data_IF_936395531468
#
_entry.id   IF_936395531468
#
_cell.length_a   1.000
_cell.length_b   1.000
_cell.length_c   1.000
_cell.angle_alpha   90.00
_cell.angle_beta   90.00
_cell.angle_gamma   90.00
#
_symmetry.space_group_name_H-M   'P 1'
#
loop_
_entity.id
_entity.type
_entity.pdbx_description
1 polymer ?
#
# COMPACT_ATOMS: atom_id res chain seq x y z
N UNK A 1 -8.52 -1.47 -22.30
CA UNK A 1 -6.76 -1.03 -23.07
C UNK A 1 -7.35 0.58 -23.01
N UNK A 2 -7.82 1.36 -23.34
CA UNK A 2 -7.72 2.66 -23.03
C UNK A 2 -7.37 3.06 -22.25
N UNK A 3 -7.61 2.33 -20.94
CA UNK A 3 -7.22 2.90 -19.30
C UNK A 3 -5.99 1.99 -19.01
N UNK A 4 -5.92 1.13 -19.10
CA UNK A 4 -4.34 0.30 -18.94
C UNK A 4 -3.53 0.60 -19.46
N UNK A 5 -3.29 0.22 -20.97
CA UNK A 5 -2.38 0.30 -22.14
C UNK A 5 -1.29 1.85 -21.76
N UNK A 6 -2.18 3.01 -21.72
CA UNK A 6 -1.53 4.57 -21.56
C UNK A 6 -0.50 4.20 -20.06
N UNK A 7 -1.55 3.91 -18.86
CA UNK A 7 -0.73 3.86 -17.50
C UNK A 7 0.06 2.63 -17.57
N UNK A 8 0.24 1.66 -17.76
CA UNK A 8 1.65 1.07 -18.34
C UNK A 8 2.52 1.61 -19.13
N UNK A 9 2.43 1.85 -20.20
CA UNK A 9 3.42 2.73 -21.19
C UNK A 9 4.23 3.86 -20.31
N UNK A 10 3.30 4.61 -19.85
CA UNK A 10 3.48 5.76 -19.04
C UNK A 10 4.56 5.36 -17.37
N UNK A 11 4.64 4.10 -17.21
CA UNK A 11 4.99 3.43 -15.90
C UNK A 11 6.46 2.69 -16.59
N UNK A 12 6.03 2.49 -17.39
CA UNK A 12 6.96 1.47 -18.19
C UNK A 12 8.22 2.42 -19.18
N UNK A 13 8.19 3.88 -19.47
CA UNK A 13 8.67 4.58 -20.11
C UNK A 13 9.62 5.86 -19.14
N UNK A 14 9.05 5.97 -17.57
CA UNK A 14 9.23 5.86 -16.57
C UNK A 14 10.56 5.61 -16.30
N UNK A 15 10.58 4.43 -16.46
CA UNK A 15 11.73 3.06 -15.59
C UNK A 15 12.68 3.37 -16.91
N UNK A 16 12.34 3.30 -18.31
CA UNK A 16 13.60 3.00 -18.84
C UNK A 16 14.37 4.08 -19.05
N UNK A 17 13.41 5.67 -18.97
CA UNK A 17 14.24 6.48 -19.01
C UNK A 17 15.56 7.46 -17.84
N UNK A 18 14.73 6.26 -16.72
CA UNK A 18 15.67 6.68 -15.73
C UNK A 18 16.92 5.19 -15.82
N UNK A 19 17.14 4.48 -16.82
CA UNK A 19 18.34 3.59 -17.21
C UNK A 19 17.67 1.97 -16.65
N UNK A 20 16.36 1.82 -16.48
CA UNK A 20 16.20 0.34 -16.28
C UNK A 20 15.72 -0.01 -17.10
N UNK A 21 16.55 -1.66 -17.27
CA UNK A 21 15.76 -2.42 -18.11
C UNK A 21 14.30 -3.09 -17.69
N UNK A 22 13.60 -3.27 -18.37
CA UNK A 22 11.93 -3.45 -17.88
C UNK A 22 11.64 -4.41 -19.04
N UNK A 23 11.18 -5.50 -18.93
CA UNK A 23 10.05 -6.42 -19.62
C UNK A 23 8.91 -6.77 -18.51
N UNK A 24 7.94 -6.39 -19.30
CA UNK A 24 6.22 -6.64 -19.02
C UNK A 24 5.73 -7.81 -19.38
N UNK A 25 4.90 -8.46 -18.38
CA UNK A 25 4.43 -9.94 -17.80
C UNK A 25 3.00 -9.39 -18.20
N UNK A 26 1.95 -9.85 -18.75
CA UNK A 26 0.24 -9.67 -18.82
C UNK A 26 0.07 -10.90 -18.72
N UNK A 27 -1.02 -10.94 -17.47
CA UNK A 27 -1.30 -12.34 -17.05
C UNK A 27 -3.27 -12.18 -17.93
N UNK A 28 -3.24 -12.77 -18.81
CA UNK A 28 -4.87 -12.62 -18.80
C UNK A 28 -5.56 -14.03 -19.07
N UNK A 29 -6.68 -13.60 -18.51
CA UNK A 29 -7.79 -14.71 -18.22
C UNK A 29 -8.18 -15.01 -19.74
N UNK A 30 -8.25 -14.61 -20.98
CA UNK A 30 -8.59 -15.00 -21.69
C UNK A 30 -8.04 -15.95 -22.55
N UNK A 31 -8.62 -17.12 -23.35
CA UNK A 31 -7.50 -17.84 -23.89
C UNK A 31 -6.91 -17.50 -24.72
N UNK A 32 -6.60 -15.98 -25.92
CA UNK A 32 -5.65 -15.64 -26.50
C UNK A 32 -5.93 -14.43 -26.47
N UNK A 33 -4.78 -13.37 -26.64
CA UNK A 33 -4.62 -12.46 -27.31
C UNK A 33 -4.89 -12.02 -28.86
N UNK A 34 -5.91 -11.28 -29.68
CA UNK A 34 -5.82 -10.53 -30.68
C UNK A 34 -4.52 -10.33 -31.06
N UNK A 35 -3.47 -11.05 -32.02
CA UNK A 35 -2.36 -10.27 -32.53
C UNK A 35 -2.41 -8.68 -32.76
N UNK A 36 -3.78 -8.43 -33.35
CA UNK A 36 -3.76 -7.01 -33.84
C UNK A 36 -3.52 -6.24 -32.44
N UNK A 37 -4.32 -6.77 -31.29
CA UNK A 37 -3.99 -6.19 -29.75
C UNK A 37 -2.45 -6.24 -29.22
N UNK A 38 -2.06 -7.28 -29.29
CA UNK A 38 -0.45 -7.43 -28.71
C UNK A 38 0.35 -6.28 -29.59
N UNK A 39 0.34 -6.16 -30.82
CA UNK A 39 1.18 -5.43 -31.90
C UNK A 39 0.68 -4.01 -31.13
N UNK A 40 -0.53 -3.76 -31.45
CA UNK A 40 -0.62 -2.67 -30.44
C UNK A 40 0.33 -2.27 -28.80
N UNK A 41 0.30 -2.98 -28.44
CA UNK A 41 1.21 -2.75 -27.20
C UNK A 41 2.39 -3.03 -27.22
N UNK A 42 3.05 -4.02 -28.13
CA UNK A 42 4.40 -4.01 -28.58
C UNK A 42 5.11 -2.36 -29.22
N UNK A 43 4.06 -2.22 -30.36
CA UNK A 43 4.22 -0.96 -30.84
C UNK A 43 4.08 0.73 -29.69
N UNK A 44 3.44 0.63 -28.56
CA UNK A 44 3.36 1.83 -27.61
C UNK A 44 4.69 1.20 -26.63
N UNK A 45 5.15 0.61 -26.76
CA UNK A 45 5.98 0.42 -25.65
C UNK A 45 7.42 0.78 -25.70
N UNK A 46 8.54 1.20 -25.12
CA UNK A 46 9.53 1.59 -25.42
C UNK A 46 10.73 0.97 -25.90
N UNK A 47 11.56 1.22 -26.66
CA UNK A 47 12.47 0.18 -27.44
C UNK A 47 12.89 -0.59 -26.38
N UNK A 48 13.31 -1.84 -27.02
CA UNK A 48 13.96 -2.65 -25.84
C UNK A 48 13.07 -3.43 -24.84
N UNK A 49 12.41 -2.73 -24.48
CA UNK A 49 11.32 -3.25 -23.71
C UNK A 49 10.65 -4.72 -24.13
N UNK A 50 10.51 -6.08 -23.83
CA UNK A 50 10.16 -7.41 -23.67
C UNK A 50 8.65 -7.48 -23.07
N UNK A 51 7.78 -7.71 -24.15
CA UNK A 51 6.66 -8.16 -23.92
C UNK A 51 5.95 -10.10 -23.67
N UNK A 52 6.18 -10.43 -22.69
CA UNK A 52 5.33 -11.75 -22.31
C UNK A 52 3.61 -11.53 -21.89
N UNK A 53 3.01 -12.52 -22.70
CA UNK A 53 1.63 -12.52 -22.22
C UNK A 53 1.48 -13.87 -22.26
N UNK A 54 0.92 -14.28 -20.76
CA UNK A 54 0.09 -15.62 -20.35
C UNK A 54 -1.24 -15.55 -20.66
N UNK A 55 -1.57 -16.49 -21.82
CA UNK A 55 -2.94 -16.50 -21.82
C UNK A 55 -3.60 -17.63 -21.08
N UNK A 56 -4.69 -17.73 -20.98
CA UNK A 56 -5.30 -18.86 -20.94
C UNK A 56 -5.12 -19.34 -18.92
N UNK A 57 -4.49 -18.32 -18.25
CA UNK A 57 -3.83 -18.23 -16.72
C UNK A 57 -4.78 -18.68 -15.81
N UNK A 58 -6.60 -18.45 -15.97
CA UNK A 58 -7.31 -19.11 -15.13
C UNK A 58 -6.68 -20.41 -14.65
N UNK A 59 -6.56 -20.45 -13.06
CA UNK A 59 -6.24 -21.84 -12.36
C UNK A 59 -7.73 -22.26 -12.21
N UNK A 60 -7.75 -24.11 -12.58
CA UNK A 60 -8.84 -24.58 -12.23
C UNK A 60 -9.03 -24.79 -10.67
N UNK A 61 -10.25 -25.49 -10.26
CA UNK A 61 -9.98 -25.28 -8.80
C UNK A 61 -10.90 -26.86 -8.52
N UNK A 62 -10.97 -27.46 -7.40
CA UNK A 62 -12.34 -28.36 -7.05
C UNK A 62 -12.84 -27.33 -6.01
N UNK A 63 -14.41 -27.15 -6.86
CA UNK A 63 -15.91 -26.46 -6.14
C UNK A 63 -15.78 -27.18 -4.68
N UNK A 64 -15.60 -26.77 -3.76
CA UNK A 64 -16.18 -26.76 -2.52
C UNK A 64 -17.34 -26.30 -1.81
N UNK A 65 -18.27 -27.00 -0.93
CA UNK A 65 -19.45 -26.42 -0.83
C UNK A 65 -19.15 -25.55 1.03
N UNK A 66 -20.05 -24.81 1.67
CA UNK A 66 -19.91 -24.84 2.97
C UNK A 66 -19.55 -26.04 3.65
N UNK A 67 -18.39 -25.77 4.29
CA UNK A 67 -17.78 -27.12 5.23
C UNK A 67 -16.71 -27.55 4.69
N UNK A 68 -16.19 -27.03 3.68
CA UNK A 68 -14.85 -27.40 3.05
C UNK A 68 -14.61 -28.88 2.88
N UNK A 69 -15.75 -29.49 2.82
CA UNK A 69 -15.98 -31.06 1.98
C UNK A 69 -16.39 -31.41 0.37
N UNK A 70 -15.55 -32.22 -0.09
CA UNK A 70 -15.88 -32.56 -1.48
C UNK A 70 -18.04 -32.93 -1.25
N UNK A 71 -18.41 -32.25 -2.31
CA UNK A 71 -19.70 -32.69 -2.72
C UNK A 71 -19.81 -33.98 -2.65
N UNK A 72 -19.21 -34.59 -3.66
CA UNK A 72 -19.53 -36.16 -4.14
C UNK A 72 -18.12 -36.81 -4.62
N UNK A 73 -17.58 -37.69 -4.97
CA UNK A 73 -16.80 -38.36 -5.25
C UNK A 73 -16.21 -38.24 -6.92
N UNK A 74 -17.62 -37.49 -7.55
CA UNK A 74 -17.50 -37.22 -9.02
C UNK A 74 -17.69 -35.96 -9.43
N UNK A 75 -16.78 -34.93 -8.34
CA UNK A 75 -17.21 -33.53 -8.28
C UNK A 75 -16.32 -32.51 -9.22
N UNK A 76 -16.86 -31.51 -10.21
CA UNK A 76 -16.47 -30.99 -11.71
C UNK A 76 -15.67 -30.28 -10.68
N UNK A 77 -14.21 -29.93 -11.81
CA UNK A 77 -13.03 -28.69 -11.70
C UNK A 77 -13.18 -27.95 -12.69
N UNK A 78 -13.66 -26.92 -12.04
CA UNK A 78 -14.50 -25.57 -12.59
C UNK A 78 -12.82 -24.69 -12.62
N UNK A 79 -13.07 -23.42 -13.32
CA UNK A 79 -12.18 -22.02 -13.56
C UNK A 79 -12.31 -21.52 -12.62
N UNK A 80 -11.27 -20.89 -11.71
CA UNK A 80 -11.53 -19.71 -10.81
C UNK A 80 -11.12 -18.54 -10.85
N UNK A 81 -11.71 -17.79 -11.77
CA UNK A 81 -11.43 -16.82 -12.15
C UNK A 81 -10.59 -15.48 -10.92
N UNK A 82 -11.13 -15.47 -10.34
CA UNK A 82 -10.80 -14.68 -9.17
C UNK A 82 -9.31 -15.66 -8.49
N UNK A 83 -9.00 -16.63 -8.96
CA UNK A 83 -7.45 -17.26 -8.41
C UNK A 83 -6.75 -16.50 -9.95
N UNK A 84 -6.94 -16.06 -10.92
CA UNK A 84 -5.92 -14.86 -11.81
C UNK A 84 -5.12 -14.04 -11.31
N UNK A 85 -5.30 -13.76 -9.99
CA UNK A 85 -4.61 -12.78 -9.35
C UNK A 85 -3.31 -13.13 -8.21
N UNK A 86 -3.63 -14.74 -8.55
CA UNK A 86 -2.21 -15.59 -7.62
C UNK A 86 -1.62 -15.61 -9.00
N UNK A 87 -1.42 -15.94 -10.22
CA UNK A 87 -0.58 -15.98 -11.14
C UNK A 87 0.90 -15.26 -10.73
N UNK A 88 0.40 -14.09 -11.19
CA UNK A 88 2.02 -13.14 -11.17
C UNK A 88 3.21 -14.11 -10.16
N UNK A 89 2.42 -14.82 -9.29
CA UNK A 89 3.66 -15.68 -8.42
C UNK A 89 4.74 -16.66 -8.78
N UNK A 90 3.69 -17.22 -10.33
CA UNK A 90 4.45 -18.57 -10.91
C UNK A 90 5.56 -17.87 -11.41
N UNK A 91 5.25 -16.45 -12.24
CA UNK A 91 6.12 -16.01 -12.90
C UNK A 91 6.97 -15.01 -12.19
N UNK A 92 6.97 -14.60 -11.00
CA UNK A 92 7.88 -14.16 -10.23
C UNK A 92 9.21 -15.12 -10.09
N UNK A 93 8.23 -16.80 -9.60
CA UNK A 93 8.86 -17.79 -9.46
C UNK A 93 10.14 -18.26 -10.54
N UNK A 94 9.21 -18.18 -11.69
CA UNK A 94 9.98 -19.08 -13.08
C UNK A 94 11.27 -17.59 -13.28
N UNK A 95 10.97 -16.21 -13.12
CA UNK A 95 12.07 -15.46 -13.24
C UNK A 95 12.42 -14.55 -11.98
N UNK A 96 12.79 -15.41 -11.09
CA UNK A 96 13.62 -14.85 -9.99
C UNK A 96 14.83 -14.37 -9.94
N UNK A 97 15.63 -15.52 -10.84
CA UNK A 97 16.62 -15.44 -11.39
C UNK A 97 17.21 -14.52 -12.64
N UNK A 98 16.66 -14.03 -13.10
CA UNK A 98 16.51 -13.06 -14.46
C UNK A 98 16.61 -11.68 -13.81
N UNK A 99 15.73 -11.33 -12.88
CA UNK A 99 15.40 -9.48 -12.60
C UNK A 99 15.44 -9.48 -11.20
N UNK A 100 16.64 -8.43 -10.94
CA UNK A 100 17.02 -7.77 -9.42
C UNK A 100 15.75 -7.41 -8.83
N UNK A 101 14.43 -7.01 -9.23
CA UNK A 101 13.05 -5.78 -8.67
C UNK A 101 11.73 -6.68 -9.57
N UNK A 102 11.28 -6.73 -8.86
CA UNK A 102 9.84 -7.15 -9.47
C UNK A 102 9.03 -5.64 -8.61
N UNK A 103 7.75 -5.60 -9.62
CA UNK A 103 6.27 -4.59 -9.42
C UNK A 103 5.36 -5.79 -10.09
N UNK A 104 4.56 -5.86 -8.97
CA UNK A 104 3.03 -6.47 -8.68
C UNK A 104 1.85 -5.52 -8.63
N UNK A 105 0.96 -4.98 -9.28
CA UNK A 105 0.26 -4.49 -9.11
C UNK A 105 -1.30 -4.66 -9.78
N UNK A 106 -2.34 -3.86 -9.31
CA UNK A 106 -3.74 -3.98 -10.25
C UNK A 106 -3.05 -3.21 -11.69
N UNK A 107 -4.07 -3.53 -13.09
CA UNK A 107 -3.80 -2.82 -14.06
C UNK A 107 -4.60 -1.06 -14.32
N UNK A 108 -5.06 -0.81 -13.13
CA UNK A 108 -5.37 0.36 -13.31
C UNK A 108 -4.65 1.28 -12.04
N UNK A 109 -3.07 0.65 -11.57
CA UNK A 109 -2.50 1.29 -11.08
C UNK A 109 -1.36 2.00 -11.46
N UNK A 110 -1.00 3.46 -11.69
CA UNK A 110 0.00 4.21 -12.09
C UNK A 110 1.39 3.98 -11.50
N UNK A 111 2.62 3.26 -11.91
CA UNK A 111 3.49 2.84 -11.35
C UNK A 111 4.71 3.42 -12.04
N UNK A 112 5.41 4.70 -11.58
CA UNK A 112 6.50 5.18 -12.40
C UNK A 112 7.98 4.94 -11.66
N UNK A 113 8.67 5.49 -12.22
CA UNK A 113 10.38 5.10 -11.81
C UNK A 113 10.81 5.95 -10.38
N UNK A 114 10.19 7.00 -9.90
CA UNK A 114 9.96 7.52 -9.04
C UNK A 114 9.72 6.68 -7.78
N UNK A 115 8.60 5.58 -7.71
CA UNK A 115 7.65 4.88 -7.11
C UNK A 115 8.63 3.53 -6.48
N UNK A 116 9.30 3.34 -7.86
CA UNK A 116 10.97 2.32 -7.43
C UNK A 116 11.67 2.99 -7.11
N UNK A 117 12.33 3.81 -7.28
CA UNK A 117 13.62 4.63 -6.29
C UNK A 117 13.07 4.97 -4.75
N UNK A 118 12.44 5.09 -4.76
CA UNK A 118 11.27 5.54 -3.19
C UNK A 118 11.39 4.22 -2.54
N UNK A 119 11.33 3.33 -2.94
CA UNK A 119 10.80 1.87 -2.69
C UNK A 119 12.33 1.21 -2.26
N UNK A 120 13.48 1.70 -3.00
CA UNK A 120 14.32 1.38 -2.64
C UNK A 120 15.21 1.80 -2.06
N UNK A 121 15.42 2.99 -1.31
CA UNK A 121 15.74 4.34 -1.13
C UNK A 121 15.33 3.86 0.38
N UNK A 122 13.46 3.87 1.01
CA UNK A 122 13.17 3.45 2.03
C UNK A 122 14.09 1.78 2.46
N UNK A 123 13.67 0.67 1.37
CA UNK A 123 14.48 -0.74 1.77
C UNK A 123 15.52 -0.75 2.26
N UNK A 124 17.08 0.46 1.53
CA UNK A 124 17.84 0.47 1.96
C UNK A 124 18.45 1.22 3.30
N UNK A 125 17.43 2.32 3.82
CA UNK A 125 16.98 2.67 5.21
C UNK A 125 17.09 1.91 6.47
N UNK A 126 16.19 0.89 6.33
CA UNK A 126 15.39 -0.34 6.72
C UNK A 126 16.33 -1.12 7.01
N UNK A 127 17.14 -1.14 5.82
CA UNK A 127 18.33 -2.63 6.08
C UNK A 127 19.35 -2.05 6.95
N UNK A 128 19.98 -0.53 6.39
CA UNK A 128 21.36 0.22 7.84
C UNK A 128 20.84 0.06 8.70
N UNK A 129 19.27 0.34 9.04
CA UNK A 129 19.18 0.15 10.47
C UNK A 129 18.84 -1.14 11.37
N UNK A 130 18.73 -1.49 10.15
CA UNK A 130 18.69 -3.51 10.73
C UNK A 130 20.19 -3.85 11.43
N UNK A 131 20.84 -3.50 10.04
CA UNK A 131 22.53 -3.83 10.59
C UNK A 131 23.22 -3.62 11.67
N UNK A 132 22.96 -2.05 11.71
CA UNK A 132 23.31 -1.23 13.14
C UNK A 132 22.19 -2.10 14.11
N UNK A 133 21.42 -2.43 14.42
CA UNK A 133 21.01 -3.19 15.43
C UNK A 133 21.57 -4.12 15.80
N UNK A 134 22.25 -5.45 14.54
CA UNK A 134 22.61 -6.46 15.19
C UNK A 134 24.10 -6.61 15.36
N UNK A 135 24.39 -4.93 15.10
CA UNK A 135 26.01 -4.96 15.47
C UNK A 135 26.10 -3.83 17.11
N UNK A 136 24.84 -3.60 17.47
CA UNK A 136 24.66 -3.22 18.83
C UNK A 136 25.38 -4.27 19.76
N UNK A 137 25.88 -3.72 20.72
CA UNK A 137 26.12 -5.03 21.81
C UNK A 137 24.81 -5.34 22.76
N UNK A 138 23.66 -4.56 22.77
CA UNK A 138 22.16 -4.38 23.08
C UNK A 138 21.37 -5.44 21.96
N UNK A 139 21.75 -5.48 20.59
CA UNK A 139 20.91 -5.88 19.69
C UNK A 139 20.11 -5.12 19.75
N UNK A 140 19.87 -3.40 19.85
CA UNK A 140 18.92 -2.50 19.32
C UNK A 140 19.81 -1.11 18.82
N UNK A 141 19.01 -0.39 17.83
CA UNK A 141 19.55 0.93 17.13
C UNK A 141 18.37 1.70 17.83
N UNK A 142 18.98 2.83 17.59
CA UNK A 142 17.84 4.40 18.58
C UNK A 142 17.65 5.42 17.51
N UNK A 143 17.06 5.97 18.08
CA UNK A 143 16.52 7.61 17.48
C UNK A 143 17.79 8.32 17.44
N UNK A 144 18.01 9.01 16.83
CA UNK A 144 19.45 10.17 17.33
C UNK A 144 18.59 11.56 17.86
N UNK A 145 19.12 11.52 18.81
CA UNK A 145 18.62 12.88 20.01
C UNK A 145 17.36 12.53 20.21
N UNK A 146 16.92 11.42 20.44
CA UNK A 146 15.63 10.98 21.47
C UNK A 146 14.96 11.97 22.10
N UNK A 147 14.07 12.13 22.39
CA UNK A 147 13.56 13.03 23.44
C UNK A 147 13.00 12.03 24.69
N UNK A 148 13.45 12.79 25.86
CA UNK A 148 13.67 12.41 26.83
C UNK A 148 11.94 11.81 27.10
N UNK A 149 11.54 10.67 27.36
CA UNK A 149 10.66 10.05 27.85
C UNK A 149 10.56 10.37 29.15
N UNK A 150 9.93 11.06 29.28
CA UNK A 150 9.16 11.86 31.15
C UNK A 150 8.64 10.87 32.23
N UNK A 151 7.97 9.98 31.11
CA UNK A 151 6.67 9.20 31.32
C UNK A 151 6.88 7.98 32.89
N UNK A 152 5.97 8.29 33.67
CA UNK A 152 6.14 7.44 34.76
C UNK A 152 5.30 6.18 34.62
N UNK A 153 4.93 5.90 33.57
CA UNK A 153 4.39 4.79 33.22
C UNK A 153 3.82 4.81 31.75
N UNK A 154 4.01 3.57 31.21
CA UNK A 154 3.95 3.54 29.61
C UNK A 154 2.12 3.15 29.55
N UNK A 155 1.40 3.83 28.67
CA UNK A 155 0.39 3.27 28.12
C UNK A 155 0.23 1.95 27.41
N UNK A 156 -0.95 0.76 28.37
CA UNK A 156 -1.22 0.02 28.05
C UNK A 156 -1.96 -0.24 26.78
N UNK A 157 -2.01 -1.01 25.71
CA UNK A 157 -2.40 -1.33 24.27
C UNK A 157 -3.94 -1.28 24.99
N UNK A 158 -4.69 -0.64 24.52
CA UNK A 158 -6.83 -0.94 24.65
C UNK A 158 -6.82 -1.90 23.98
N UNK A 159 -6.35 -2.11 23.09
CA UNK A 159 -7.04 -3.70 22.33
C UNK A 159 -6.60 -4.87 22.67
N UNK A 160 -5.68 -5.06 23.72
CA UNK A 160 -4.81 -6.24 23.86
C UNK A 160 -3.89 -6.48 23.06
N UNK A 161 -3.03 -5.79 22.35
CA UNK A 161 -2.30 -6.01 21.24
C UNK A 161 -0.71 -6.09 22.65
N UNK A 162 0.02 -7.09 22.31
CA UNK A 162 1.37 -7.62 22.87
C UNK A 162 2.39 -5.81 23.13
N UNK A 163 1.90 -4.97 21.35
CA UNK A 163 2.61 -3.90 21.58
C UNK A 163 2.07 -2.51 21.82
N UNK A 164 2.60 -2.10 22.41
CA UNK A 164 1.78 -0.59 23.06
C UNK A 164 1.59 0.44 21.88
N UNK A 165 0.43 1.12 22.59
CA UNK A 165 0.18 2.46 21.18
C UNK A 165 0.74 3.83 21.86
N UNK A 166 1.78 3.60 22.24
CA UNK A 166 2.35 4.60 23.25
C UNK A 166 3.83 4.77 22.47
N UNK A 167 4.51 3.61 21.72
CA UNK A 167 6.42 3.27 21.57
C UNK A 167 6.36 4.56 20.59
N UNK A 168 7.25 5.95 20.53
CA UNK A 168 7.10 7.09 19.85
C UNK A 168 8.65 6.90 19.70
N UNK A 169 9.53 6.97 20.12
CA UNK A 169 10.96 6.90 19.64
C UNK A 169 11.76 5.66 20.42
N UNK A 170 11.27 4.44 20.33
CA UNK A 170 11.83 3.52 20.96
C UNK A 170 12.98 2.63 20.34
N UNK A 171 13.80 2.25 21.33
CA UNK A 171 14.85 1.71 20.52
C UNK A 171 14.58 0.39 19.74
N UNK A 172 14.77 0.14 18.62
CA UNK A 172 14.18 -0.93 17.95
C UNK A 172 15.20 -1.77 17.55
N UNK A 173 14.79 -3.43 17.64
CA UNK A 173 15.66 -4.85 17.48
C UNK A 173 15.93 -5.16 15.91
N UNK A 174 16.84 -5.70 15.25
CA UNK A 174 16.82 -6.27 14.13
C UNK A 174 15.70 -6.91 13.66
N UNK A 175 15.04 -7.69 14.30
CA UNK A 175 13.56 -8.34 14.08
C UNK A 175 12.47 -7.51 13.96
N UNK A 176 12.12 -5.97 14.57
CA UNK A 176 11.61 -5.93 14.52
C UNK A 176 11.18 -4.94 13.00
N UNK A 177 12.78 -4.23 12.74
CA UNK A 177 12.55 -4.13 11.13
C UNK A 177 13.11 -4.65 10.56
N UNK A 178 13.18 -5.84 10.51
CA UNK A 178 13.06 -6.92 9.20
C UNK A 178 11.24 -7.19 9.48
N UNK A 179 10.73 -6.71 9.76
CA UNK A 179 8.98 -6.40 9.81
C UNK A 179 8.46 -5.12 9.09
N UNK A 180 9.52 -4.08 8.97
CA UNK A 180 8.89 -3.14 8.12
C UNK A 180 9.24 -3.22 6.90
N UNK A 181 8.20 -2.59 5.93
CA UNK A 181 8.24 -2.60 4.83
C UNK A 181 7.44 -1.45 4.23
N UNK A 182 8.45 -0.88 2.95
CA UNK A 182 7.73 0.70 2.77
C UNK A 182 6.48 0.23 2.00
N UNK A 183 5.68 1.28 2.38
CA UNK A 183 4.40 0.79 2.41
C UNK A 183 3.48 2.45 0.71
N UNK A 184 2.68 1.92 0.24
CA UNK A 184 1.79 2.75 -0.83
C UNK A 184 0.80 3.43 -0.32
N UNK A 185 0.33 4.43 -0.60
CA UNK A 185 -1.54 4.50 -0.38
C UNK A 185 -2.17 4.92 -1.86
N UNK A 186 -3.40 4.48 -1.92
CA UNK A 186 -3.67 5.05 -3.81
C UNK A 186 -4.51 5.89 -2.70
N UNK A 187 -4.54 6.70 -4.15
CA UNK A 187 -5.02 8.10 -4.39
C UNK A 187 -6.14 8.40 -5.50
N UNK A 188 -7.05 8.57 -5.99
CA UNK A 188 -7.41 8.95 -6.99
C UNK A 188 -7.41 10.97 -7.22
N UNK A 189 -7.56 11.38 -8.65
CA UNK A 189 -7.89 12.87 -8.61
C UNK A 189 -8.72 13.04 -8.86
N UNK A 190 -9.30 14.22 -8.37
CA UNK A 190 -10.66 15.00 -8.22
C UNK A 190 -10.77 15.11 -10.08
N UNK A 191 -12.04 14.75 -10.43
CA UNK A 191 -12.31 14.83 -11.91
C UNK A 191 -13.27 15.75 -11.76
N UNK A 192 -12.37 17.50 -12.17
CA UNK A 192 -13.15 18.96 -12.41
C UNK A 192 -13.84 18.80 -13.25
N UNK A 193 -13.77 17.47 -14.67
CA UNK A 193 -14.82 17.99 -15.59
C UNK A 193 -16.18 17.72 -15.30
N UNK A 194 -17.01 17.76 -15.82
CA UNK A 194 -18.68 17.87 -15.42
C UNK A 194 -18.94 16.36 -15.41
N UNK A 195 -19.92 15.21 -15.20
CA UNK A 195 -20.01 14.72 -15.57
C UNK A 195 -20.95 13.83 -16.49
N UNK A 196 -20.20 13.10 -17.37
CA UNK A 196 -20.09 12.72 -18.79
C UNK A 196 -20.78 14.17 -19.55
N UNK A 197 -20.20 15.34 -19.56
CA UNK A 197 -19.91 16.52 -20.61
C UNK A 197 -21.45 17.13 -20.55
N UNK A 198 -22.33 16.69 -19.81
CA UNK A 198 -23.46 17.02 -19.34
C UNK A 198 -23.66 18.04 -18.33
N UNK A 199 -24.16 19.21 -18.10
CA UNK A 199 -23.86 20.50 -16.85
C UNK A 199 -24.04 20.10 -15.71
N UNK A 200 -24.28 18.74 -15.45
CA UNK A 200 -24.29 18.36 -13.58
C UNK A 200 -22.88 18.35 -13.32
N UNK A 201 -22.58 19.29 -12.02
CA UNK A 201 -21.71 19.61 -11.07
C UNK A 201 -21.20 17.91 -10.53
N UNK A 202 -20.08 17.69 -10.73
CA UNK A 202 -19.54 16.15 -9.85
C UNK A 202 -19.98 16.83 -8.22
N UNK A 203 -20.94 15.90 -7.90
CA UNK A 203 -20.61 15.49 -6.00
C UNK A 203 -19.79 15.96 -5.35
N UNK A 204 -18.18 15.68 -5.63
CA UNK A 204 -17.57 16.23 -4.96
C UNK A 204 -17.15 17.22 -4.85
N UNK A 205 -17.24 18.19 -6.25
CA UNK A 205 -17.10 19.51 -6.13
C UNK A 205 -18.50 20.87 -5.96
N UNK A 206 -19.29 19.79 -5.26
CA UNK A 206 -20.50 20.80 -4.57
C UNK A 206 -19.74 21.05 -3.01
N UNK A 207 -19.86 23.00 -2.83
CA UNK A 207 -19.11 23.48 -1.95
C UNK A 207 -19.31 22.64 -0.38
N UNK A 208 -18.33 22.37 0.47
CA UNK A 208 -18.36 21.73 1.73
C UNK A 208 -18.53 20.00 1.37
N UNK A 209 -18.60 19.60 0.46
CA UNK A 209 -18.53 18.38 0.13
C UNK A 209 -17.52 17.39 0.60
N UNK A 210 -15.91 17.99 1.07
CA UNK A 210 -14.96 16.69 1.22
C UNK A 210 -14.82 17.62 2.53
N UNK A 211 -15.48 18.93 3.25
CA UNK A 211 -14.68 19.36 4.37
C UNK A 211 -15.41 19.04 5.44
N UNK A 212 -15.74 17.73 5.52
CA UNK A 212 -16.77 16.71 6.67
C UNK A 212 -16.53 15.55 6.72
N UNK A 213 -15.26 15.64 6.60
CA UNK A 213 -14.42 14.02 6.49
C UNK A 213 -14.18 13.58 7.98
N UNK A 214 -14.55 12.40 7.86
CA UNK A 214 -14.26 11.66 9.07
C UNK A 214 -13.04 11.67 9.84
N UNK A 215 -13.47 11.84 11.11
CA UNK A 215 -12.53 12.07 12.50
C UNK A 215 -11.81 13.61 12.43
N UNK A 216 -12.04 14.26 11.38
CA UNK A 216 -11.80 15.51 11.15
C UNK A 216 -11.61 16.77 12.35
N UNK A 217 -12.80 16.34 13.58
CA UNK A 217 -12.77 17.45 14.65
C UNK A 217 -12.06 16.67 16.01
N UNK A 218 -12.08 15.16 16.06
CA UNK A 218 -11.09 14.51 16.77
C UNK A 218 -9.88 14.72 16.57
N UNK A 219 -9.21 14.71 15.38
CA UNK A 219 -7.28 14.69 14.82
C UNK A 219 -7.38 15.79 13.66
N UNK A 220 -7.22 17.05 13.81
CA UNK A 220 -7.80 18.60 12.65
C UNK A 220 -6.45 18.43 12.41
N UNK A 221 -6.68 18.60 11.13
CA UNK A 221 -5.12 19.24 10.45
C UNK A 221 -4.29 19.86 10.67
N UNK A 222 -2.80 19.47 10.89
CA UNK A 222 -1.89 20.84 10.95
C UNK A 222 -1.14 20.98 9.89
N UNK A 223 -2.03 22.20 9.23
CA UNK A 223 -0.93 22.66 8.10
C UNK A 223 0.38 22.92 7.78
N UNK A 224 0.92 23.40 9.33
CA UNK A 224 2.29 24.09 9.63
C UNK A 224 3.16 23.14 9.14
N UNK A 225 3.12 21.98 8.91
CA UNK A 225 4.39 21.15 7.77
C UNK A 225 4.57 21.56 6.47
N UNK A 226 3.49 22.25 6.09
CA UNK A 226 3.86 22.85 4.25
C UNK A 226 5.11 23.58 4.65
N UNK A 227 4.95 24.88 5.87
CA UNK A 227 6.03 25.99 5.86
C UNK A 227 7.27 24.97 6.19
N UNK A 228 7.57 24.22 6.98
CA UNK A 228 8.21 23.67 7.56
C UNK A 228 9.15 22.47 6.71
N UNK A 229 8.51 21.97 5.92
CA UNK A 229 8.73 20.60 5.38
C UNK A 229 8.59 20.61 3.61
N UNK A 230 7.95 21.62 3.19
CA UNK A 230 6.92 21.41 1.64
C UNK A 230 5.73 21.10 1.38
N UNK A 231 5.35 21.21 0.65
CA UNK A 231 3.75 21.06 0.42
C UNK A 231 4.20 19.18 -0.50
N UNK A 232 3.18 18.41 -0.51
CA UNK A 232 3.34 17.60 -1.60
C UNK A 232 3.23 17.85 -3.31
N UNK A 233 3.99 17.06 -3.40
CA UNK A 233 3.95 17.26 -5.26
C UNK A 233 2.93 16.05 -5.97
N UNK A 234 1.87 16.16 -6.22
CA UNK A 234 0.91 15.79 -7.10
C UNK A 234 1.34 15.08 -8.84
N UNK A 235 2.17 15.65 -9.09
CA UNK A 235 2.29 15.51 -10.30
C UNK A 235 3.55 14.30 -10.21
N UNK A 236 4.10 13.90 -9.02
CA UNK A 236 4.78 12.46 -8.88
C UNK A 236 4.36 11.04 -9.32
N UNK A 237 2.91 11.30 -8.67
CA UNK A 237 2.14 10.06 -8.19
C UNK A 237 1.30 9.99 -9.57
N UNK A 238 0.48 11.37 -10.22
CA UNK A 238 -0.51 11.62 -10.72
C UNK A 238 -0.45 12.27 -12.12
N UNK A 239 0.59 13.17 -11.98
CA UNK A 239 0.33 14.27 -12.95
C UNK A 239 0.74 12.98 -14.51
N UNK A 240 -0.26 13.31 -15.50
CA UNK A 240 -0.26 12.58 -16.98
C UNK A 240 -0.44 13.32 -17.93
N UNK A 241 0.36 13.31 -18.81
CA UNK A 241 0.06 13.59 -20.22
C UNK A 241 -1.40 13.96 -20.95
N UNK A 242 -1.24 15.29 -21.08
CA UNK A 242 -2.78 15.59 -21.67
C UNK A 242 -3.36 14.47 -22.71
N UNK A 243 -4.37 14.68 -22.74
CA UNK A 243 -5.15 13.61 -24.01
C UNK A 243 -5.70 12.92 -23.34
N UNK A 244 -5.32 12.18 -22.18
CA UNK A 244 -6.39 10.79 -21.63
C UNK A 244 -7.53 10.67 -21.09
N UNK A 245 -7.98 10.27 -21.89
CA UNK A 245 -10.09 9.91 -21.47
C UNK A 245 -9.34 9.68 -19.65
N UNK A 246 -10.65 10.64 -18.97
CA UNK A 246 -11.11 10.53 -17.73
C UNK A 246 -9.69 10.90 -16.83
N UNK A 247 -8.65 10.94 -16.93
CA UNK A 247 -7.53 11.30 -15.85
C UNK A 247 -7.74 12.91 -16.35
N UNK A 248 -7.48 13.30 -15.25
CA UNK A 248 -7.03 14.88 -15.22
C UNK A 248 -6.03 15.51 -15.26
N UNK A 249 -5.47 15.96 -16.76
CA UNK A 249 -3.79 16.43 -16.35
C UNK A 249 -3.51 17.53 -15.09
N UNK A 250 -2.03 18.00 -15.25
CA UNK A 250 -1.71 18.77 -13.68
C UNK A 250 -2.45 18.87 -12.47
N UNK A 251 -2.99 17.98 -11.93
CA UNK A 251 -3.43 18.01 -10.30
C UNK A 251 -2.55 18.78 -9.76
N UNK A 252 -3.36 19.40 -8.76
CA UNK A 252 -3.09 20.20 -7.59
C UNK A 252 -3.14 19.09 -6.30
N UNK A 253 -2.36 19.62 -5.33
CA UNK A 253 -2.32 18.66 -3.96
C UNK A 253 -3.52 18.43 -3.50
N UNK A 254 -4.31 19.72 -3.68
CA UNK A 254 -6.11 19.83 -2.74
C UNK A 254 -6.96 18.70 -3.78
N UNK A 255 -6.50 18.15 -5.28
CA UNK A 255 -7.40 17.51 -5.99
C UNK A 255 -7.05 15.78 -5.66
N UNK A 256 -6.17 15.37 -4.82
CA UNK A 256 -5.22 14.51 -4.35
C UNK A 256 -6.61 14.04 -3.39
N UNK A 257 -7.55 12.62 -3.67
CA UNK A 257 -8.06 11.88 -2.45
C UNK A 257 -8.06 10.75 -2.18
N UNK A 258 -8.05 10.87 -1.29
CA UNK A 258 -7.66 9.21 -0.52
C UNK A 258 -9.00 9.20 -0.19
N UNK A 259 -9.60 7.45 -0.14
CA UNK A 259 -10.80 6.65 0.35
C UNK A 259 -10.65 5.34 1.05
N UNK A 260 -9.54 4.50 0.97
CA UNK A 260 -9.67 3.13 1.42
C UNK A 260 -8.95 3.29 3.09
N UNK A 261 -8.76 4.08 3.61
CA UNK A 261 -8.23 4.68 4.93
C UNK A 261 -8.41 5.46 5.14
N UNK A 262 -8.06 5.89 6.93
CA UNK A 262 -8.42 7.05 7.31
C UNK A 262 -7.68 6.98 8.77
N UNK A 263 -7.55 8.63 9.83
CA UNK A 263 -6.72 8.29 10.30
C UNK A 263 -6.03 7.74 11.75
N UNK A 264 -7.50 7.17 11.79
CA UNK A 264 -7.69 6.05 12.90
C UNK A 264 -7.04 4.53 12.58
N UNK A 265 -6.74 4.51 11.67
CA UNK A 265 -6.05 2.99 10.95
C UNK A 265 -4.55 3.52 11.34
N UNK A 266 -4.05 4.64 11.49
CA UNK A 266 -2.64 5.16 11.40
C UNK A 266 -2.17 5.23 13.02
N UNK A 267 -0.89 4.74 12.77
CA UNK A 267 -0.09 5.30 14.36
C UNK A 267 1.00 5.87 13.19
N UNK A 268 1.67 6.99 14.55
CA UNK A 268 3.08 7.48 14.09
C UNK A 268 4.46 7.13 14.84
N UNK A 269 5.60 6.29 14.22
CA UNK A 269 6.78 6.69 14.79
C UNK A 269 7.73 7.39 14.55
N UNK A 270 8.75 7.59 15.40
CA UNK A 270 10.47 8.07 14.71
C UNK A 270 11.31 6.89 15.31
N UNK A 271 11.18 6.26 13.33
CA UNK A 271 12.08 5.54 13.33
C UNK A 271 13.86 5.45 13.66
N UNK A 272 14.72 4.91 14.07
CA UNK A 272 15.96 4.79 13.93
C UNK A 272 16.44 5.27 12.40
N UNK A 273 17.67 6.35 12.29
CA UNK A 273 18.82 6.66 10.72
C UNK A 273 17.92 7.13 10.19
N UNK A 274 18.12 6.85 8.94
CA UNK A 274 17.40 7.52 8.07
C UNK A 274 15.97 7.38 7.57
N UNK A 275 15.11 6.50 8.02
CA UNK A 275 13.73 6.32 8.16
C UNK A 275 12.90 7.50 8.40
N UNK A 276 13.37 8.29 9.53
CA UNK A 276 12.35 8.93 9.99
C UNK A 276 11.67 8.69 10.92
N UNK A 277 10.56 10.20 10.62
CA UNK A 277 9.25 10.26 11.35
C UNK A 277 8.36 9.21 10.01
N UNK A 278 7.84 8.13 10.34
CA UNK A 278 6.65 7.41 9.87
C UNK A 278 5.02 7.21 10.00
N UNK A 279 4.14 7.37 9.20
CA UNK A 279 3.16 6.52 9.71
C UNK A 279 3.08 5.20 9.56
N UNK A 280 2.84 4.34 10.84
CA UNK A 280 2.55 3.22 10.73
C UNK A 280 0.93 2.80 10.58
N UNK A 281 0.77 1.87 9.43
CA UNK A 281 -0.35 1.46 8.68
C UNK A 281 -0.42 -0.10 9.73
N UNK A 282 -0.99 0.06 10.97
CA UNK A 282 -1.58 -1.07 11.09
C UNK A 282 -1.75 -2.69 11.00
N UNK A 283 -0.69 -3.82 11.21
CA UNK A 283 -1.37 -4.89 10.74
C UNK A 283 -1.97 -5.85 12.40
N UNK A 284 -1.80 -6.98 12.05
CA UNK A 284 -2.81 -7.84 12.78
C UNK A 284 -1.71 -7.69 14.63
N UNK A 285 -2.33 -7.69 15.48
CA UNK A 285 -1.69 -7.26 16.63
C UNK A 285 0.09 -8.55 17.00
N UNK A 286 -0.27 -9.32 16.07
CA UNK A 286 1.35 -10.18 16.12
C UNK A 286 2.33 -9.77 15.21
N UNK A 287 1.91 -8.85 14.51
CA UNK A 287 3.19 -8.04 13.14
C UNK A 287 3.20 -6.70 14.23
N UNK A 288 2.39 -6.00 14.38
CA UNK A 288 2.72 -4.32 14.76
C UNK A 288 3.92 -4.42 15.74
N UNK A 289 4.32 -3.37 15.18
CA UNK A 289 6.09 -2.99 16.04
C UNK A 289 6.02 -2.18 16.75
N UNK A 290 4.62 -1.57 16.91
CA UNK A 290 4.30 -0.57 17.94
C UNK A 290 4.55 0.80 17.48
N UNK A 291 3.28 2.10 17.39
CA UNK A 291 3.36 3.39 17.17
C UNK A 291 2.68 3.96 18.20
N UNK A 292 3.13 5.56 18.26
CA UNK A 292 2.08 5.89 18.94
C UNK A 292 0.09 5.77 18.10
N UNK A 293 -0.72 6.02 18.55
CA UNK A 293 -1.82 5.71 18.20
C UNK A 293 -2.49 7.06 18.16
N UNK A 294 -3.17 7.31 17.20
CA UNK A 294 -4.45 8.69 17.22
C UNK A 294 -5.41 8.53 18.04
N UNK A 295 -5.99 7.45 18.46
CA UNK A 295 -7.03 7.22 19.58
C UNK A 295 -6.39 7.13 21.00
N UNK A 296 -5.35 7.00 21.33
CA UNK A 296 -4.60 6.82 22.78
C UNK A 296 -5.47 8.34 23.93
N UNK A 297 -6.06 7.73 25.00
CA UNK A 297 -6.51 8.22 25.45
C UNK A 297 -7.82 8.79 25.59
N UNK A 298 -8.89 8.07 24.82
CA UNK A 298 -10.08 8.67 24.07
C UNK A 298 -10.32 9.49 23.05
N UNK A 299 -9.27 9.98 22.83
CA UNK A 299 -9.25 10.78 21.24
C UNK A 299 -10.64 10.88 20.65
N UNK A 300 -10.91 9.69 20.53
CA UNK A 300 -12.22 9.72 19.37
C UNK A 300 -13.72 9.59 19.95
N UNK A 301 -13.92 10.25 21.59
CA UNK A 301 -15.19 10.67 22.49
C UNK A 301 -15.50 9.14 22.98
N UNK A 302 -14.79 8.17 22.48
CA UNK A 302 -15.52 6.57 22.59
C UNK A 302 -14.22 5.97 23.16
N UNK A 303 -14.67 5.71 24.58
CA UNK A 303 -13.15 4.76 25.57
C UNK A 303 -13.09 3.50 25.39
N UNK A 304 -14.09 2.83 24.42
CA UNK A 304 -14.63 1.38 23.64
C UNK A 304 -13.75 1.12 22.36
N UNK A 305 -13.33 2.49 21.73
CA UNK A 305 -12.55 2.39 20.57
C UNK A 305 -11.15 1.61 20.68
N UNK A 306 -11.50 0.64 20.18
CA UNK A 306 -10.01 -0.24 19.80
C UNK A 306 -9.16 0.56 18.53
N UNK A 307 -7.81 0.56 18.13
CA UNK A 307 -7.32 0.49 16.97
C UNK A 307 -7.95 -0.38 16.28
N UNK A 308 -7.80 -0.02 14.52
CA UNK A 308 -8.33 -1.14 13.65
C UNK A 308 -7.29 -1.65 13.33
N UNK A 309 -6.72 -3.07 13.60
CA UNK A 309 -6.00 -4.43 13.19
C UNK A 309 -6.13 -4.80 12.45
N UNK A 310 -7.33 -5.33 11.96
CA UNK A 310 -7.56 -6.31 10.78
C UNK A 310 -9.09 -5.80 10.26
N UNK A 311 -9.71 -4.54 10.18
CA UNK A 311 -10.55 -3.96 9.49
C UNK A 311 -10.48 -4.12 7.65
N UNK A 312 -11.57 -5.14 7.09
CA UNK A 312 -11.04 -4.75 5.67
C UNK A 312 -11.69 -3.69 5.36
N UNK A 313 -12.48 -2.51 5.66
CA UNK A 313 -12.44 -1.58 4.92
C UNK A 313 -11.97 -0.45 5.50
N UNK A 314 -10.92 -0.55 6.41
CA UNK A 314 -9.78 0.75 6.84
C UNK A 314 -7.88 0.12 6.32
N UNK A 315 -8.06 -1.04 6.37
CA UNK A 315 -6.20 -1.04 6.41
C UNK A 315 -5.86 -0.60 4.73
N UNK A 316 -6.53 -0.10 4.00
CA UNK A 316 -6.22 0.69 2.91
C UNK A 316 -4.93 -0.47 1.81
N UNK A 317 -5.40 -0.96 0.60
CA UNK A 317 -5.37 -1.87 -0.07
C UNK A 317 -4.12 -1.43 -1.05
N UNK A 318 -2.86 -1.65 -0.95
CA UNK A 318 -2.11 -1.21 -1.73
C UNK A 318 -2.52 -1.30 -3.06
N UNK A 319 -3.28 -2.04 -3.38
CA UNK A 319 -3.53 -2.73 -5.14
C UNK A 319 -2.24 -3.53 -5.71
N UNK A 320 -1.46 -3.84 -5.13
CA UNK A 320 -0.10 -4.20 -5.35
C UNK A 320 1.20 -4.18 -4.40
N UNK A 321 2.49 -5.02 -4.89
CA UNK A 321 3.75 -4.99 -4.10
C UNK A 321 4.52 -4.59 -4.77
N UNK A 322 6.11 -4.24 -4.37
CA UNK A 322 7.18 -4.05 -5.15
C UNK A 322 8.49 -5.30 -4.42
N UNK A 323 9.26 -5.63 -4.82
CA UNK A 323 10.68 -6.43 -4.29
C UNK A 323 11.70 -6.58 -4.94
N UNK A 324 12.71 -6.69 -4.20
CA UNK A 324 13.83 -6.91 -4.42
C UNK A 324 13.72 -8.43 -4.66
N UNK A 325 14.84 -9.02 -5.66
CA UNK A 325 15.18 -10.73 -5.63
C UNK A 325 15.47 -11.01 -4.13
N UNK A 326 16.15 -10.76 -3.40
CA UNK A 326 16.38 -10.94 -1.99
C UNK A 326 15.52 -10.84 -1.15
N UNK A 327 14.48 -9.40 -0.93
CA UNK A 327 12.95 -9.69 -0.49
C UNK A 327 12.25 -10.67 -0.73
N UNK A 328 12.20 -11.23 -1.85
CA UNK A 328 11.51 -12.34 -2.31
C UNK A 328 11.71 -13.64 -1.89
N UNK A 329 13.26 -13.90 -1.93
CA UNK A 329 14.23 -14.63 -1.84
C UNK A 329 13.61 -14.82 0.43
N UNK A 330 13.49 -13.75 0.99
CA UNK A 330 13.47 -13.24 2.56
C UNK A 330 11.71 -13.77 2.53
N UNK A 331 10.37 -13.59 1.69
CA UNK A 331 9.70 -13.88 1.83
C UNK A 331 9.05 -15.35 2.05
N UNK A 332 9.94 -15.87 0.42
CA UNK A 332 9.81 -17.25 0.74
C UNK A 332 10.27 -18.23 1.58
N UNK A 333 11.09 -17.99 1.93
CA UNK A 333 11.80 -18.77 2.88
C UNK A 333 11.88 -18.48 4.36
N UNK A 334 11.83 -17.11 5.05
CA UNK A 334 11.59 -16.54 6.50
C UNK A 334 9.92 -16.18 7.00
N UNK A 335 9.60 -14.92 5.88
CA UNK A 335 8.58 -14.31 6.51
C UNK A 335 7.22 -14.96 6.22
N UNK A 336 6.92 -15.40 5.35
CA UNK A 336 5.50 -16.06 4.50
C UNK A 336 5.46 -17.37 4.72
N UNK A 337 4.60 -17.50 6.17
CA UNK A 337 4.01 -18.79 6.51
C UNK A 337 3.43 -20.05 4.87
N UNK A 338 4.43 -21.03 4.59
CA UNK A 338 4.12 -21.46 3.24
C UNK A 338 4.91 -21.33 2.04
N UNK A 339 5.82 -20.20 2.39
CA UNK A 339 6.25 -19.60 1.01
C UNK A 339 5.62 -18.67 0.53
N UNK A 340 6.48 -18.00 -0.02
CA UNK A 340 5.64 -16.69 -0.67
C UNK A 340 5.45 -16.95 -2.10
N UNK A 341 6.14 -17.88 -2.52
CA UNK A 341 6.23 -18.76 -3.86
C UNK A 341 5.66 -19.60 -4.40
N UNK A 342 5.45 -20.34 -5.45
CA UNK A 342 4.52 -21.80 -5.55
C UNK A 342 5.39 -23.04 -5.37
N UNK A 343 5.19 -23.64 -5.12
CA UNK A 343 3.58 -24.43 -4.48
C UNK A 343 3.05 -23.63 -3.93
N UNK A 344 1.50 -23.72 -3.72
CA UNK A 344 1.19 -23.21 -2.88
C UNK A 344 0.17 -24.66 -2.14
N UNK A 345 0.92 -25.85 -1.73
CA UNK A 345 0.01 -26.83 -1.43
C UNK A 345 0.01 -26.98 -0.11
N UNK A 346 0.37 -25.99 0.91
CA UNK A 346 0.95 -26.20 2.09
C UNK A 346 -0.57 -26.12 3.17
N UNK A 347 -0.61 -26.44 4.32
CA UNK A 347 -1.85 -26.42 4.80
C UNK A 347 -2.00 -24.85 5.41
N UNK A 348 -0.67 -24.20 5.11
CA UNK A 348 -0.49 -22.55 5.57
C UNK A 348 -1.45 -22.14 4.55
N UNK A 349 -1.70 -23.02 3.40
CA UNK A 349 -2.36 -22.27 2.30
C UNK A 349 -3.98 -22.78 2.10
N UNK A 350 -4.28 -23.46 3.34
CA UNK A 350 -5.53 -23.38 3.36
C UNK A 350 -6.60 -22.47 3.81
N UNK A 351 -7.28 -21.90 2.88
CA UNK A 351 -8.06 -20.77 2.56
C UNK A 351 -7.37 -19.41 1.71
N UNK A 352 -6.51 -19.89 0.96
CA UNK A 352 -5.72 -18.98 -0.02
C UNK A 352 -6.38 -18.09 -1.01
N UNK A 353 -7.48 -17.88 -0.41
CA UNK A 353 -8.48 -17.41 -1.22
C UNK A 353 -8.92 -18.07 -2.76
N UNK A 354 -7.96 -18.79 -3.28
CA UNK A 354 -8.27 -19.46 -4.74
C UNK A 354 -10.14 -20.47 -4.44
N UNK A 355 -10.22 -20.61 -3.22
CA UNK A 355 -11.75 -21.14 -2.42
C UNK A 355 -13.07 -20.62 -1.88
N UNK A 356 -12.43 -18.93 -1.34
CA UNK A 356 -13.30 -17.86 -1.42
C UNK A 356 -13.30 -17.17 -2.35
N UNK A 357 -14.46 -16.87 -3.10
CA UNK A 357 -14.55 -15.91 -4.49
C UNK A 357 -14.35 -14.62 -3.62
N UNK A 358 -14.58 -14.33 -2.42
CA UNK A 358 -14.54 -12.56 -2.07
C UNK A 358 -12.89 -12.93 -0.85
N UNK A 359 -12.06 -11.82 -1.62
CA UNK A 359 -10.99 -11.09 -1.73
C UNK A 359 -9.79 -11.67 -1.48
N UNK A 360 -10.06 -12.61 -3.05
CA UNK A 360 -8.93 -13.31 -3.88
C UNK A 360 -7.45 -12.18 -4.37
N UNK A 361 -8.33 -11.29 -4.71
CA UNK A 361 -7.46 -10.13 -5.88
C UNK A 361 -6.84 -9.54 -4.76
N UNK A 362 -7.24 -8.70 -4.01
CA UNK A 362 -7.07 -7.98 -2.21
C UNK A 362 -5.75 -8.62 -1.78
N UNK A 363 -6.33 -9.83 -1.46
CA UNK A 363 -5.26 -10.96 -0.74
C UNK A 363 -3.68 -10.98 -1.64
N UNK A 364 -3.79 -11.56 -2.96
CA UNK A 364 -2.59 -11.77 -3.35
C UNK A 364 -2.19 -10.60 -4.52
N UNK A 365 -3.17 -9.73 -5.25
CA UNK A 365 -2.71 -8.78 -5.97
C UNK A 365 -2.55 -7.47 -5.36
N UNK A 366 -3.49 -7.15 -4.37
CA UNK A 366 -3.81 -6.42 -3.29
C UNK A 366 -2.86 -5.80 -2.39
N UNK A 367 -1.71 -7.13 -2.44
CA UNK A 367 -0.64 -7.16 -1.62
C UNK A 367 -1.00 -7.46 0.16
N UNK A 368 -1.98 -8.06 0.66
CA UNK A 368 -2.62 -8.35 1.62
C UNK A 368 -2.01 -9.29 2.68
N UNK A 369 -1.17 -10.64 1.62
CA UNK A 369 -0.63 -11.78 1.91
C UNK A 369 0.65 -11.12 2.89
N UNK A 370 1.21 -10.11 2.30
CA UNK A 370 2.57 -9.53 3.27
C UNK A 370 2.06 -9.06 4.55
N UNK A 371 0.84 -8.48 4.40
CA UNK A 371 0.62 -8.07 6.29
C UNK A 371 -0.21 -8.39 6.75
N UNK A 372 -0.86 -9.12 6.45
CA UNK A 372 -1.95 -9.88 6.98
C UNK A 372 -1.04 -11.72 7.47
N UNK A 373 -0.57 -12.15 6.36
CA UNK A 373 0.02 -13.32 6.59
C UNK A 373 1.65 -13.19 6.74
N UNK A 374 1.99 -12.03 6.35
CA UNK A 374 3.91 -12.32 6.17
C UNK A 374 4.47 -11.57 7.58
N UNK A 375 3.03 -10.99 8.40
CA UNK A 375 3.28 -9.62 9.00
C UNK A 375 4.31 -8.48 9.31
N UNK A 376 4.24 -7.96 7.93
CA UNK A 376 4.98 -6.79 7.61
C UNK A 376 3.92 -5.70 8.08
N UNK A 377 4.91 -4.84 8.62
CA UNK A 377 4.37 -3.69 8.93
C UNK A 377 4.73 -2.87 7.81
N UNK A 378 3.43 -1.97 7.00
CA UNK A 378 3.99 -1.02 6.27
C UNK A 378 4.64 0.23 7.11
N UNK A 379 5.34 1.08 6.07
CA UNK A 379 5.31 2.61 6.57
C UNK A 379 5.58 3.32 5.93
N UNK A 380 4.95 4.52 6.09
CA UNK A 380 4.75 6.01 4.82
C UNK A 380 5.55 7.11 5.58
N UNK A 381 6.50 7.34 5.08
CA UNK A 381 7.44 8.78 5.50
C UNK A 381 6.56 10.06 5.24
N UNK A 382 6.69 10.81 6.75
CA UNK A 382 5.73 11.76 6.66
C UNK A 382 6.80 13.07 6.10
N UNK A 383 7.73 12.91 5.22
CA UNK A 383 8.63 13.97 4.57
C UNK A 383 7.66 13.84 3.42
N UNK A 384 7.06 15.21 3.14
CA UNK A 384 6.39 15.48 1.84
C UNK A 384 6.82 14.98 0.47
N UNK A 385 8.53 15.16 0.07
CA UNK A 385 8.74 15.20 -1.04
C UNK A 385 8.97 13.53 -0.66
N UNK A 386 9.21 12.17 0.17
CA UNK A 386 9.21 11.06 0.17
C UNK A 386 7.65 10.72 -0.20
N UNK A 387 6.67 11.34 0.94
CA UNK A 387 5.57 11.08 0.61
C UNK A 387 5.12 10.72 -0.68
N UNK A 388 5.15 12.27 -0.99
CA UNK A 388 4.59 12.10 -2.90
C UNK A 388 5.08 11.28 -3.25
N UNK A 389 6.29 10.24 -2.84
CA UNK A 389 6.46 9.06 -4.11
C UNK A 389 6.16 7.39 -3.61
N UNK A 390 4.96 8.24 -2.96
CA UNK A 390 3.99 6.80 -1.90
C UNK A 390 2.86 6.79 -2.35
N UNK A 391 2.62 7.64 -2.71
CA UNK A 391 0.87 8.02 -3.18
C UNK A 391 1.17 6.88 -4.73
N UNK A 392 0.37 6.28 -4.78
CA UNK A 392 -0.57 4.90 -6.11
C UNK A 392 -1.72 6.09 -7.01
N UNK A 393 -1.51 6.30 -7.98
CA UNK A 393 -2.55 6.92 -8.92
C UNK A 393 -3.27 5.65 -9.53
N UNK A 394 -4.87 5.89 -8.84
CA UNK A 394 -5.73 5.20 -9.27
C UNK A 394 -6.47 5.70 -10.76
N UNK A 395 -5.81 5.39 -11.85
CA UNK A 395 -6.84 5.79 -12.64
C UNK A 395 -7.94 5.84 -13.40
N UNK A 396 -8.66 4.25 -12.71
CA UNK A 396 -9.84 4.09 -13.13
C UNK A 396 -11.11 5.39 -12.43
N UNK A 397 -10.37 6.52 -11.40
CA UNK A 397 -11.10 7.27 -10.75
C UNK A 397 -12.51 7.16 -10.66
N UNK A 398 -13.46 6.05 -10.61
CA UNK A 398 -14.42 5.61 -9.80
C UNK A 398 -14.75 5.28 -8.84
N UNK A 399 -14.17 5.87 -7.69
CA UNK A 399 -14.41 5.32 -6.24
C UNK A 399 -15.21 6.39 -6.35
N UNK A 400 -14.72 7.92 -6.79
CA UNK A 400 -15.54 9.17 -6.40
C UNK A 400 -17.23 9.16 -6.89
N UNK A 401 -17.05 8.27 -7.80
CA UNK A 401 -18.73 8.09 -8.37
C UNK A 401 -19.80 7.30 -7.65
N UNK A 402 -18.89 5.58 -7.04
CA UNK A 402 -19.87 5.06 -6.09
C UNK A 402 -19.25 4.59 -4.84
N UNK A 403 -18.56 5.90 -4.03
CA UNK A 403 -18.57 5.62 -2.75
C UNK A 403 -19.06 7.25 -2.70
N UNK A 404 -19.93 7.62 -0.60
CA UNK A 404 -20.39 9.06 -0.18
C UNK A 404 -19.02 9.30 -0.33
N UNK A 405 -19.66 11.01 -0.22
CA UNK A 405 -18.17 12.62 0.15
C UNK A 405 -18.01 11.85 1.23
N UNK A 406 -18.70 11.87 2.58
CA UNK A 406 -18.04 11.59 3.86
C UNK A 406 -16.62 10.34 3.74
N UNK A 407 -16.32 9.96 2.76
CA UNK A 407 -15.25 8.82 2.74
C UNK A 407 -14.52 9.60 2.01
N UNK A 408 -14.19 10.49 1.24
CA UNK A 408 -13.01 11.20 0.91
C UNK A 408 -12.25 11.98 1.95
N UNK A 409 -11.31 11.61 1.71
CA UNK A 409 -9.88 13.13 2.80
C UNK A 409 -9.47 13.31 1.66
N UNK A 410 -8.91 14.65 1.35
CA UNK A 410 -8.38 15.19 0.93
C UNK A 410 -7.03 14.94 1.76
N UNK A 411 -5.73 14.57 0.62
CA UNK A 411 -4.53 14.16 0.84
C UNK A 411 -3.50 14.89 1.83
N UNK A 412 -3.72 16.41 1.36
CA UNK A 412 -3.34 17.75 2.32
C UNK A 412 -3.54 17.36 4.05
N UNK A 413 -5.32 17.51 3.67
CA UNK A 413 -5.39 17.01 5.26
C UNK A 413 -4.99 15.59 5.80
N UNK A 414 -4.94 14.80 5.16
CA UNK A 414 -4.54 13.12 5.54
C UNK A 414 -3.32 13.51 6.26
N UNK A 415 -2.27 14.06 5.58
CA UNK A 415 -0.69 14.19 5.80
C UNK A 415 -0.99 15.20 7.28
N UNK A 416 -1.67 16.81 7.07
CA UNK A 416 -2.08 17.26 8.09
C UNK A 416 -2.46 16.35 9.42
N UNK A 417 -2.98 15.41 9.39
CA UNK A 417 -3.67 14.35 10.56
C UNK A 417 -2.22 13.77 11.02
N UNK A 418 -1.55 13.58 10.84
CA UNK A 418 -0.62 12.41 10.89
C UNK A 418 0.45 13.90 11.67
N UNK A 419 0.70 14.89 11.07
CA UNK A 419 1.05 15.67 11.69
C UNK A 419 0.76 16.44 12.99
N UNK A 420 -0.42 16.56 13.31
CA UNK A 420 -1.19 16.68 14.79
C UNK A 420 -1.45 14.98 15.77
N UNK A 421 -1.13 14.20 15.06
CA UNK A 421 -0.46 12.83 15.73
C UNK A 421 0.76 13.02 16.07
N UNK A 422 1.70 13.19 15.33
CA UNK A 422 3.42 13.13 15.55
C UNK A 422 3.56 14.69 16.45
N UNK A 423 2.98 15.66 16.86
CA UNK A 423 2.97 16.72 17.83
C UNK A 423 2.20 16.01 19.06
N UNK A 424 1.13 15.63 18.63
CA UNK A 424 0.61 14.58 20.34
C UNK A 424 1.57 13.80 20.70
N UNK A 425 2.12 12.45 20.04
CA UNK A 425 3.08 11.48 20.06
C UNK A 425 3.94 12.30 21.13
N UNK A 426 4.84 13.31 20.76
CA UNK A 426 6.18 14.10 20.96
C UNK A 426 5.63 14.41 22.17
N UNK A 427 4.41 15.37 22.67
CA UNK A 427 3.57 15.40 24.08
C UNK A 427 3.49 14.54 25.04
N UNK A 428 3.12 13.67 24.54
CA UNK A 428 3.03 12.33 25.19
C UNK A 428 4.51 11.95 26.14
N UNK A 429 5.51 12.18 25.41
CA UNK A 429 7.04 11.56 25.97
C UNK A 429 7.22 12.69 27.05
N UNK A 430 7.02 14.14 27.19
CA UNK A 430 6.87 15.12 28.35
C UNK A 430 6.29 15.51 29.29
N UNK A 431 4.69 14.64 29.21
CA UNK A 431 3.79 14.67 30.42
C UNK A 431 3.47 12.82 30.76
N UNK A 432 3.63 12.89 31.83
CA UNK A 432 3.52 11.78 32.81
C UNK A 432 4.28 11.56 34.19
#
# INVERSE_FOLDING_TARGET
MNLVLPIMVDGVSSMVERGWDVDVYLICGFESLAETRRRRIVDALPHGVGLEVWTDAIPFYYVKRHNQELKTPYQSIELAPHGLSRQHRFVVRDKLMEYDFFTAFEDDMRITADHVVNFLEMSVDIDRARREAEDSPDGKVRVENAALDNRSVRGKSMDGATVGNDLVEDPMTAEELRRLWPGFVRVEVLDKRGVGGVGTEHPLLVDGALDNFKWKENVPPSMKYESQFGAIDPNVCCGVPPGRDRTPSDPDKDDLLLWETDISAMGVRHYPGDIGWAAAMTVEDRADVGSYWSGMGHNYDDPAMKRPRRVNSLIGQQAGWMATRSQVIYFHEHACPGGFLPPFDGKEWLNDSLQTRNGAVEFWSGGYQLFGRCYFNRILSMDPKRFSRQLLYHASNNKQRTLPSGKFVRFSNFLGQLYTVKERALKSLMTG
#
